data_IF_473868592347
#
_entry.id   IF_473868592347
#
_cell.length_a   1.000
_cell.length_b   1.000
_cell.length_c   1.000
_cell.angle_alpha   90.00
_cell.angle_beta   90.00
_cell.angle_gamma   90.00
#
_symmetry.space_group_name_H-M   'P 1'
#
loop_
_entity.id
_entity.type
_entity.pdbx_description
1 polymer ?
#
# COMPACT_ATOMS: atom_id res chain seq x y z
N UNK A 1 30.43 13.87 50.84
CA UNK A 1 29.80 13.02 50.32
C UNK A 1 29.78 13.67 48.78
N UNK A 2 30.33 14.71 48.27
CA UNK A 2 30.14 15.33 47.28
C UNK A 2 29.57 14.49 45.53
N UNK A 3 28.73 15.25 44.75
CA UNK A 3 27.94 14.90 43.25
C UNK A 3 27.86 16.54 43.18
N UNK A 4 28.92 17.05 42.38
CA UNK A 4 28.40 18.13 41.48
C UNK A 4 27.68 17.17 40.57
N UNK A 5 26.20 17.99 40.22
CA UNK A 5 25.84 17.52 38.79
C UNK A 5 26.12 18.68 37.75
N UNK A 6 27.21 18.70 36.90
CA UNK A 6 27.77 19.54 36.14
C UNK A 6 26.64 19.11 34.63
N UNK A 7 26.66 20.66 33.78
CA UNK A 7 25.19 20.61 33.12
C UNK A 7 26.17 19.73 32.00
N UNK A 8 24.97 18.77 31.61
CA UNK A 8 25.30 18.60 29.97
C UNK A 8 23.74 19.32 28.90
N UNK A 9 24.53 20.45 28.12
CA UNK A 9 23.72 20.73 27.38
C UNK A 9 23.72 20.08 26.26
N UNK A 10 22.59 19.90 25.04
CA UNK A 10 22.09 19.59 24.14
C UNK A 10 22.64 18.44 23.25
N UNK A 11 21.57 17.64 23.52
CA UNK A 11 22.14 17.49 22.06
C UNK A 11 19.98 16.59 21.79
N UNK A 12 18.92 17.36 21.30
CA UNK A 12 18.06 17.11 20.85
C UNK A 12 18.43 16.27 19.40
N UNK A 13 17.88 14.91 20.18
CA UNK A 13 18.25 13.61 19.12
C UNK A 13 16.88 13.79 17.82
N UNK A 14 17.07 14.69 16.98
CA UNK A 14 15.93 15.02 15.21
C UNK A 14 16.48 13.58 15.01
N UNK A 15 14.85 13.17 15.40
CA UNK A 15 14.48 11.60 14.12
C UNK A 15 13.58 12.61 13.16
N UNK A 16 14.47 12.39 12.40
CA UNK A 16 13.49 12.74 10.96
C UNK A 16 12.37 12.21 10.97
N UNK A 17 11.36 12.80 11.53
CA UNK A 17 9.71 12.49 11.26
C UNK A 17 9.67 12.00 9.76
N UNK A 18 9.22 11.22 9.33
CA UNK A 18 9.07 10.33 7.62
C UNK A 18 7.42 10.27 7.92
N UNK A 19 6.97 10.99 8.96
CA UNK A 19 5.61 11.46 9.15
C UNK A 19 5.05 12.07 8.05
N UNK A 20 4.56 11.78 6.91
CA UNK A 20 3.88 13.21 5.96
C UNK A 20 3.29 14.15 7.06
N UNK A 21 3.57 15.50 7.36
CA UNK A 21 3.66 16.35 8.75
C UNK A 21 1.66 16.11 8.34
N UNK A 22 0.74 15.77 8.70
CA UNK A 22 -0.57 15.96 8.62
C UNK A 22 -0.94 17.28 9.31
N UNK A 23 -0.41 17.86 10.02
CA UNK A 23 -0.32 19.34 10.82
C UNK A 23 -1.46 20.12 9.85
N UNK A 24 -0.48 20.05 8.66
CA UNK A 24 -0.47 20.80 7.37
C UNK A 24 -2.00 20.57 6.45
N UNK A 25 -2.67 19.25 7.23
CA UNK A 25 -3.80 18.98 6.01
C UNK A 25 -5.26 18.91 6.83
N UNK A 26 -6.09 19.54 6.02
CA UNK A 26 -7.63 19.34 6.40
C UNK A 26 -8.02 18.91 5.20
N UNK A 27 -9.18 18.17 5.52
CA UNK A 27 -10.29 17.09 5.25
C UNK A 27 -11.42 18.06 4.38
N UNK A 28 -11.31 18.03 3.36
CA UNK A 28 -11.98 19.28 2.63
C UNK A 28 -13.81 18.75 2.36
N UNK A 29 -13.64 16.99 2.77
CA UNK A 29 -15.02 16.36 2.42
C UNK A 29 -14.76 15.34 3.48
N UNK A 30 -16.36 15.07 4.29
CA UNK A 30 -15.98 13.98 5.18
C UNK A 30 -16.23 12.69 4.21
N UNK A 31 -15.83 12.56 3.05
CA UNK A 31 -15.49 11.58 2.30
C UNK A 31 -14.99 11.49 1.52
N UNK A 32 -13.88 12.57 1.48
CA UNK A 32 -12.32 12.64 1.13
C UNK A 32 -11.84 11.53 2.27
N UNK A 33 -10.88 10.37 0.92
CA UNK A 33 -9.11 10.32 1.71
C UNK A 33 -8.20 10.92 1.73
N UNK A 34 -8.25 12.15 0.40
CA UNK A 34 -7.24 12.87 0.71
C UNK A 34 -7.30 13.85 1.80
N UNK A 35 -5.86 14.26 1.76
CA UNK A 35 -6.07 15.47 2.75
C UNK A 35 -5.69 16.46 2.09
N UNK A 36 -6.35 17.46 1.55
CA UNK A 36 -5.56 19.17 0.73
C UNK A 36 -4.55 19.56 1.98
N UNK A 37 -3.86 20.30 1.23
CA UNK A 37 -3.41 21.28 2.28
C UNK A 37 -4.07 22.12 2.89
N UNK A 38 -3.92 22.80 4.32
CA UNK A 38 -4.42 23.71 5.11
C UNK A 38 -4.27 25.38 4.73
N UNK A 39 -3.98 24.89 3.50
CA UNK A 39 -4.06 26.50 2.69
C UNK A 39 -5.38 27.06 2.06
N UNK A 40 -5.61 28.36 2.48
CA UNK A 40 -6.60 28.85 1.49
C UNK A 40 -6.60 28.89 0.40
N UNK A 41 -7.72 28.01 -0.41
CA UNK A 41 -7.42 28.24 -1.71
C UNK A 41 -7.74 29.87 -2.19
N UNK A 42 -6.73 30.10 -2.99
CA UNK A 42 -7.23 31.67 -3.83
C UNK A 42 -7.84 31.46 -4.71
N UNK A 43 -8.22 32.69 -4.68
CA UNK A 43 -9.65 32.42 -5.81
C UNK A 43 -9.06 33.00 -7.25
N UNK A 44 -7.87 33.73 -7.06
CA UNK A 44 -6.67 34.13 -8.27
C UNK A 44 -7.07 33.22 -8.90
N UNK A 45 -6.79 33.04 -10.30
CA UNK A 45 -6.46 32.57 -10.87
C UNK A 45 -4.49 32.58 -11.17
N UNK A 46 -3.82 31.68 -11.17
CA UNK A 46 -2.37 31.88 -10.62
C UNK A 46 -1.61 33.29 -11.90
N UNK A 47 -1.74 34.29 -10.75
CA UNK A 47 -1.45 35.67 -11.56
C UNK A 47 -0.60 35.64 -12.61
N UNK A 48 0.10 34.57 -12.42
CA UNK A 48 1.17 34.38 -13.79
C UNK A 48 1.33 33.26 -14.71
N UNK A 49 0.42 31.95 -15.05
CA UNK A 49 0.32 31.27 -15.67
C UNK A 49 1.42 30.14 -15.78
N UNK A 50 2.47 30.14 -15.16
CA UNK A 50 3.72 29.33 -15.19
C UNK A 50 4.09 28.51 -13.84
N UNK A 51 3.30 26.92 -14.37
CA UNK A 51 3.80 26.15 -13.73
C UNK A 51 5.12 26.48 -12.91
N UNK A 52 5.35 26.23 -11.64
CA UNK A 52 6.70 26.72 -11.25
C UNK A 52 6.61 24.86 -10.54
N UNK A 53 7.57 24.05 -10.94
CA UNK A 53 8.05 22.68 -10.30
C UNK A 53 8.19 23.01 -8.67
N UNK A 54 7.71 21.90 -7.80
CA UNK A 54 7.88 21.83 -6.58
C UNK A 54 9.58 21.78 -6.55
N UNK A 55 10.36 22.05 -6.06
CA UNK A 55 11.39 22.34 -5.60
C UNK A 55 11.51 21.15 -4.20
N UNK A 56 11.91 20.11 -4.16
CA UNK A 56 12.36 18.99 -3.60
C UNK A 56 13.73 19.36 -3.39
N UNK A 57 14.13 19.70 -1.95
CA UNK A 57 15.58 19.59 -1.75
C UNK A 57 16.44 18.22 -2.42
N UNK A 58 17.45 18.59 -2.45
CA UNK A 58 18.46 16.65 -2.30
C UNK A 58 18.31 16.67 -0.80
N UNK A 59 17.87 15.02 -0.95
CA UNK A 59 18.43 14.77 0.32
C UNK A 59 19.49 13.39 0.26
N UNK A 60 20.40 13.36 0.60
CA UNK A 60 21.67 12.33 0.21
C UNK A 60 20.61 11.19 0.88
N UNK A 61 20.60 9.89 0.23
CA UNK A 61 19.87 8.60 0.42
C UNK A 61 20.37 8.09 1.63
N UNK A 62 19.86 8.13 2.41
CA UNK A 62 20.39 7.21 3.68
C UNK A 62 20.21 6.04 3.13
N UNK A 63 21.17 4.91 2.84
CA UNK A 63 21.16 3.59 2.30
C UNK A 63 21.01 3.34 4.18
N UNK A 64 19.88 1.83 4.32
CA UNK A 64 19.80 1.52 5.63
C UNK A 64 20.88 0.25 5.34
N UNK A 65 21.97 0.69 6.04
CA UNK A 65 23.13 0.41 6.15
C UNK A 65 23.20 -1.01 6.92
N UNK A 66 21.95 -1.32 8.00
CA UNK A 66 21.76 -2.80 8.13
C UNK A 66 21.13 -4.05 7.27
N UNK A 67 21.71 -5.21 7.46
CA UNK A 67 21.31 -6.19 7.13
C UNK A 67 19.62 -6.72 7.09
N UNK A 68 18.94 -5.58 6.55
CA UNK A 68 17.65 -6.12 6.54
C UNK A 68 17.38 -7.15 5.68
N UNK A 69 16.38 -8.25 5.73
CA UNK A 69 15.88 -9.22 5.21
C UNK A 69 14.71 -8.91 4.31
N UNK A 70 14.28 -8.70 3.71
CA UNK A 70 13.61 -7.94 2.48
C UNK A 70 12.57 -8.24 2.85
N UNK A 71 11.98 -8.86 3.12
CA UNK A 71 10.55 -9.72 3.91
C UNK A 71 10.51 -9.04 5.05
N UNK A 72 11.26 -9.01 5.98
CA UNK A 72 11.12 -8.26 7.09
C UNK A 72 11.11 -6.91 6.94
N UNK A 73 11.56 -6.41 6.20
CA UNK A 73 11.51 -4.68 5.71
C UNK A 73 9.80 -4.56 5.17
N UNK A 74 9.46 -5.44 4.00
CA UNK A 74 8.10 -5.53 3.77
C UNK A 74 7.44 -5.06 4.36
N UNK A 75 7.28 -6.39 5.48
CA UNK A 75 6.33 -6.05 6.53
C UNK A 75 6.09 -5.30 7.72
N UNK A 76 7.29 -4.62 7.20
CA UNK A 76 6.97 -2.94 8.40
C UNK A 76 5.62 -2.24 7.62
N UNK A 77 6.00 -2.26 6.86
CA UNK A 77 5.11 -1.47 5.41
C UNK A 77 3.79 -2.11 5.38
N UNK A 78 3.45 -3.51 5.49
CA UNK A 78 2.45 -3.92 5.27
C UNK A 78 2.40 -5.19 6.69
N UNK A 79 1.92 -4.39 7.85
CA UNK A 79 1.90 -4.96 8.67
C UNK A 79 1.10 -6.36 8.92
N UNK A 80 1.33 -7.76 9.24
CA UNK A 80 0.40 -8.84 9.25
C UNK A 80 -0.80 -8.44 10.36
N UNK A 81 -0.83 -7.90 11.02
CA UNK A 81 -2.45 -7.69 11.86
C UNK A 81 -3.05 -6.92 10.95
N UNK A 82 -2.87 -5.75 9.78
CA UNK A 82 -3.41 -4.72 8.66
C UNK A 82 -3.75 -6.38 8.16
N UNK A 83 -3.00 -7.48 6.96
CA UNK A 83 -3.10 -8.36 6.06
C UNK A 83 -4.06 -9.09 7.05
N UNK A 84 -4.25 -9.33 8.13
CA UNK A 84 -5.61 -10.27 9.01
C UNK A 84 -6.70 -9.87 9.36
N UNK A 85 -6.99 -8.14 9.28
CA UNK A 85 -8.22 -7.19 8.89
C UNK A 85 -8.65 -7.53 7.34
N UNK A 86 -7.84 -7.64 6.48
CA UNK A 86 -8.29 -7.12 5.23
C UNK A 86 -8.28 -8.99 4.96
N UNK A 87 -7.90 -10.13 5.31
CA UNK A 87 -8.56 -11.09 5.15
C UNK A 87 -9.98 -11.58 5.89
N UNK A 88 -10.03 -10.69 6.87
CA UNK A 88 -11.55 -10.95 7.50
C UNK A 88 -12.84 -10.71 6.75
N UNK A 89 -12.18 -8.55 6.13
CA UNK A 89 -13.33 -8.23 5.54
C UNK A 89 -13.46 -8.57 4.51
N UNK A 90 -12.15 -9.41 3.65
CA UNK A 90 -12.22 -9.99 1.72
C UNK A 90 -13.17 -11.31 2.04
N UNK A 91 -12.96 -12.09 3.11
CA UNK A 91 -13.74 -13.43 3.26
C UNK A 91 -15.14 -13.21 3.52
N UNK A 92 -15.52 -12.02 4.83
CA UNK A 92 -17.13 -12.00 5.00
C UNK A 92 -17.92 -11.35 3.63
N UNK A 93 -17.17 -10.69 2.74
CA UNK A 93 -17.43 -10.27 1.86
C UNK A 93 -17.50 -11.21 0.57
N UNK A 94 -16.74 -11.76 0.43
CA UNK A 94 -16.81 -12.60 -0.89
C UNK A 94 -17.60 -13.58 -0.43
N UNK A 95 -18.25 -14.14 0.53
CA UNK A 95 -18.93 -15.01 1.41
C UNK A 95 -20.28 -14.98 0.76
N UNK A 96 -20.39 -13.82 0.63
CA UNK A 96 -21.54 -12.41 0.46
C UNK A 96 -21.96 -12.73 -1.00
N UNK A 97 -21.39 -12.38 -1.91
CA UNK A 97 -21.23 -12.01 -2.91
C UNK A 97 -20.86 -13.66 -3.68
N UNK A 98 -20.63 -14.56 -3.48
CA UNK A 98 -19.90 -15.96 -4.36
C UNK A 98 -20.61 -16.79 -3.54
N UNK A 99 -21.41 -16.89 -2.06
CA UNK A 99 -21.62 -17.77 -1.91
C UNK A 99 -20.74 -18.80 -1.35
N UNK A 100 -21.51 -20.32 -1.35
CA UNK A 100 -20.81 -21.46 -1.78
C UNK A 100 -19.15 -21.58 -2.16
N UNK A 101 -19.41 -21.03 -3.30
CA UNK A 101 -18.03 -21.10 -4.24
C UNK A 101 -17.10 -20.34 -3.62
N UNK A 102 -16.90 -19.39 -2.32
CA UNK A 102 -15.45 -18.91 -2.04
C UNK A 102 -14.91 -19.60 -1.24
N UNK A 103 -13.41 -20.17 -1.32
CA UNK A 103 -12.72 -20.80 -0.47
C UNK A 103 -12.11 -19.14 0.21
N UNK A 104 -11.83 -19.36 1.49
CA UNK A 104 -11.66 -18.50 2.65
C UNK A 104 -10.32 -18.29 2.37
N UNK A 105 -9.88 -17.05 1.76
CA UNK A 105 -8.52 -16.82 1.92
C UNK A 105 -7.79 -16.58 3.31
N UNK A 106 -6.00 -16.51 3.63
CA UNK A 106 -5.58 -16.90 4.10
C UNK A 106 -4.39 -15.52 4.52
N UNK A 107 -4.10 -15.21 5.40
CA UNK A 107 -2.62 -14.16 5.93
C UNK A 107 -1.67 -14.70 4.72
N UNK A 108 -0.98 -16.08 4.22
CA UNK A 108 -0.16 -16.54 3.53
C UNK A 108 -0.27 -15.97 2.26
N UNK A 109 -1.90 -16.40 2.16
CA UNK A 109 -1.85 -16.10 0.49
C UNK A 109 -2.66 -14.70 0.26
N UNK A 110 -2.58 -13.92 0.74
CA UNK A 110 -2.90 -12.47 0.77
C UNK A 110 -0.76 -12.37 0.15
N UNK A 111 -0.16 -12.34 1.47
CA UNK A 111 1.49 -12.46 1.01
C UNK A 111 1.92 -12.89 -0.16
N UNK A 112 1.72 -13.81 -0.20
CA UNK A 112 1.86 -14.71 -1.72
C UNK A 112 0.95 -14.03 -2.67
N UNK A 113 -0.15 -13.35 -2.63
CA UNK A 113 -0.45 -12.19 -3.87
C UNK A 113 0.23 -10.86 -4.31
N UNK A 114 0.30 -10.28 -3.08
CA UNK A 114 1.10 -9.01 -2.90
C UNK A 114 2.88 -9.33 -3.77
N UNK A 115 3.42 -10.35 -3.12
CA UNK A 115 4.43 -10.76 -3.73
C UNK A 115 4.53 -10.83 -5.05
N UNK A 116 3.42 -11.75 -5.93
CA UNK A 116 3.13 -11.82 -7.47
C UNK A 116 3.00 -10.43 -7.84
N UNK A 117 2.29 -9.76 -7.15
CA UNK A 117 1.96 -8.25 -7.93
C UNK A 117 3.75 -7.53 -8.01
N UNK A 118 4.10 -7.68 -7.31
CA UNK A 118 5.92 -6.85 -7.04
C UNK A 118 6.48 -7.66 -8.17
N UNK A 119 6.21 -9.09 -8.26
CA UNK A 119 7.04 -9.67 -9.55
C UNK A 119 6.45 -9.15 -10.75
N UNK A 120 5.21 -9.11 -10.72
CA UNK A 120 4.47 -8.39 -11.86
C UNK A 120 5.14 -6.88 -12.61
N UNK A 121 5.39 -6.41 -11.28
CA UNK A 121 5.95 -4.78 -11.65
C UNK A 121 7.28 -4.73 -12.12
N UNK A 122 7.84 -6.31 -12.20
CA UNK A 122 9.26 -6.40 -11.99
C UNK A 122 9.58 -7.32 -13.79
N UNK A 123 8.45 -7.61 -14.13
CA UNK A 123 8.08 -8.68 -15.18
C UNK A 123 7.44 -8.42 -15.65
N UNK A 124 7.75 -7.89 -17.04
CA UNK A 124 6.42 -7.13 -17.17
C UNK A 124 6.08 -8.22 -18.82
N UNK A 125 4.90 -9.08 -18.97
CA UNK A 125 4.26 -9.77 -19.96
C UNK A 125 3.41 -8.69 -20.62
N UNK A 126 3.11 -9.19 -22.17
CA UNK A 126 1.92 -8.30 -23.06
C UNK A 126 0.35 -9.11 -22.33
N UNK A 127 0.16 -10.23 -21.72
CA UNK A 127 -1.33 -10.37 -20.44
C UNK A 127 -0.87 -11.84 -20.19
N UNK A 128 -1.82 -11.12 -18.41
CA UNK A 128 -1.91 -11.47 -17.55
C UNK A 128 -2.02 -12.99 -17.52
N UNK A 129 -2.72 -13.66 -18.76
CA UNK A 129 -2.59 -15.08 -18.68
C UNK A 129 -0.74 -15.51 -19.21
N UNK A 130 -0.64 -14.67 -19.52
CA UNK A 130 0.81 -15.33 -20.03
C UNK A 130 2.02 -15.41 -18.71
N UNK A 131 1.71 -14.96 -17.83
CA UNK A 131 2.62 -15.18 -16.64
C UNK A 131 2.62 -16.66 -15.97
N UNK A 132 1.01 -17.12 -16.17
CA UNK A 132 0.74 -18.68 -15.88
C UNK A 132 1.08 -19.87 -17.35
N UNK A 133 1.67 -19.24 -18.02
CA UNK A 133 2.03 -20.03 -19.65
C UNK A 133 3.32 -21.42 -19.01
N UNK A 134 3.09 -22.13 -18.88
CA UNK A 134 4.24 -23.51 -18.89
C UNK A 134 5.17 -23.36 -20.17
N UNK A 135 6.23 -23.85 -20.18
CA UNK A 135 6.90 -23.86 -20.90
C UNK A 135 6.32 -25.34 -21.54
N UNK A 136 6.73 -25.31 -23.17
CA UNK A 136 6.26 -26.24 -23.98
C UNK A 136 7.29 -26.46 -24.47
N UNK A 137 8.03 -27.67 -25.04
CA UNK A 137 8.50 -28.48 -25.91
C UNK A 137 9.44 -27.03 -26.73
N UNK A 138 8.15 -26.75 -27.57
CA UNK A 138 8.17 -25.60 -29.20
C UNK A 138 8.91 -24.07 -28.32
N UNK A 139 8.35 -24.08 -27.19
CA UNK A 139 8.76 -22.14 -26.91
C UNK A 139 9.84 -22.65 -25.80
N UNK A 140 10.92 -22.18 -25.48
CA UNK A 140 11.73 -21.77 -24.43
C UNK A 140 11.09 -19.97 -23.45
N UNK A 141 10.04 -20.47 -22.75
CA UNK A 141 9.39 -19.75 -22.04
C UNK A 141 10.08 -19.47 -20.34
N UNK A 142 10.37 -18.17 -20.44
CA UNK A 142 11.15 -18.70 -19.19
C UNK A 142 10.08 -19.27 -17.80
N UNK A 143 10.81 -20.10 -17.15
CA UNK A 143 9.91 -20.62 -15.95
C UNK A 143 9.35 -19.52 -15.03
N UNK A 144 8.08 -19.30 -15.21
CA UNK A 144 7.74 -18.43 -14.58
C UNK A 144 7.58 -19.05 -12.92
N UNK A 145 7.46 -18.64 -11.82
CA UNK A 145 7.43 -18.50 -10.80
C UNK A 145 5.90 -18.77 -10.16
N UNK A 146 4.82 -17.47 -10.88
CA UNK A 146 3.69 -17.58 -10.01
C UNK A 146 2.95 -18.66 -10.49
N UNK A 147 3.19 -19.52 -11.23
CA UNK A 147 2.33 -20.99 -11.62
C UNK A 147 2.48 -22.15 -10.02
N UNK A 148 3.92 -21.94 -9.57
CA UNK A 148 4.50 -22.22 -8.11
C UNK A 148 3.63 -22.22 -6.95
N UNK A 149 3.00 -20.92 -6.87
CA UNK A 149 2.56 -20.18 -5.92
C UNK A 149 1.38 -19.81 -5.95
N UNK A 150 0.49 -19.40 -6.65
CA UNK A 150 -0.57 -19.53 -6.93
C UNK A 150 -1.46 -19.92 -8.21
N UNK A 151 -2.29 -20.69 -8.59
CA UNK A 151 -3.15 -20.59 -9.66
C UNK A 151 -3.90 -19.61 -10.16
N UNK A 152 -3.99 -19.57 -11.52
CA UNK A 152 -4.20 -17.96 -12.04
C UNK A 152 -5.81 -17.30 -11.92
N UNK A 153 -6.71 -18.22 -11.89
CA UNK A 153 -8.23 -18.05 -11.79
C UNK A 153 -8.32 -17.63 -9.64
N UNK A 154 -7.61 -18.37 -8.97
CA UNK A 154 -7.28 -17.73 -7.62
C UNK A 154 -6.44 -16.42 -7.82
N UNK A 155 -5.58 -16.32 -8.11
CA UNK A 155 -4.73 -14.68 -7.89
C UNK A 155 -6.05 -13.74 -8.96
N UNK A 156 -6.78 -14.28 -9.72
CA UNK A 156 -7.79 -13.58 -10.15
C UNK A 156 -9.25 -13.24 -9.39
N UNK A 157 -9.47 -14.21 -8.21
CA UNK A 157 -10.33 -14.48 -7.61
C UNK A 157 -9.94 -13.05 -6.76
N UNK A 158 -8.73 -13.50 -6.08
CA UNK A 158 -8.40 -12.27 -5.30
C UNK A 158 -8.16 -10.38 -6.12
N UNK A 159 -7.61 -10.38 -7.13
CA UNK A 159 -7.77 -9.00 -7.66
C UNK A 159 -9.40 -8.51 -6.87
N UNK A 160 -10.12 -9.35 -7.48
CA UNK A 160 -11.73 -9.01 -7.44
C UNK A 160 -12.47 -8.52 -6.33
N UNK A 161 -12.07 -9.57 -5.02
CA UNK A 161 -12.22 -9.47 -3.55
C UNK A 161 -11.77 -9.00 -3.01
N UNK A 162 -10.39 -8.66 -2.72
CA UNK A 162 -9.71 -8.31 -1.52
C UNK A 162 -10.19 -6.80 -1.42
N UNK A 163 -10.42 -6.78 -0.27
CA UNK A 163 -10.76 -5.57 0.74
C UNK A 163 -9.88 -4.80 1.56
N UNK A 164 -9.01 -3.71 1.26
CA UNK A 164 -8.02 -3.40 2.65
C UNK A 164 -8.58 -2.83 3.31
N UNK A 165 -10.14 -1.95 3.36
CA UNK A 165 -10.79 -1.43 4.04
C UNK A 165 -11.91 -1.52 5.08
N UNK A 166 -12.11 -1.17 6.09
CA UNK A 166 -13.56 -1.63 6.68
C UNK A 166 -14.36 -1.31 6.26
N UNK A 167 -15.33 -2.66 5.83
CA UNK A 167 -17.02 -2.26 5.33
C UNK A 167 -17.75 -1.72 5.49
N UNK A 168 -17.83 -1.79 6.73
CA UNK A 168 -18.81 -0.90 7.89
C UNK A 168 -18.13 0.59 8.10
N UNK A 169 -16.86 1.08 7.64
CA UNK A 169 -16.40 2.42 7.72
C UNK A 169 -17.30 3.05 6.61
N UNK A 170 -18.10 3.09 6.00
CA UNK A 170 -18.51 3.89 5.05
C UNK A 170 -19.84 4.26 5.21
N UNK A 171 -19.85 5.84 5.44
CA UNK A 171 -21.67 6.20 6.13
C UNK A 171 -22.31 5.62 4.93
N UNK A 172 -23.33 5.14 5.34
CA UNK A 172 -24.50 4.87 4.82
C UNK A 172 -25.16 6.32 4.18
N UNK A 173 -24.91 7.65 4.60
CA UNK A 173 -25.19 8.67 3.74
C UNK A 173 -24.41 9.13 2.49
N UNK A 174 -22.97 8.03 2.44
CA UNK A 174 -22.39 8.36 1.15
C UNK A 174 -22.82 7.54 -0.19
N UNK A 175 -24.28 7.31 -0.09
CA UNK A 175 -25.18 5.52 -1.21
C UNK A 175 -25.96 6.39 -1.43
N UNK A 176 -26.18 7.46 -1.14
CA UNK A 176 -27.61 8.35 -2.11
C UNK A 176 -27.30 9.13 -2.96
N UNK A 177 -26.57 8.50 -4.15
CA UNK A 177 -26.13 9.15 -5.44
C UNK A 177 -28.01 9.31 -6.77
N UNK A 178 -28.99 8.50 -5.88
CA UNK A 178 -30.27 8.85 -7.03
C UNK A 178 -31.01 9.92 -6.30
N UNK A 179 -30.98 11.37 -6.38
CA UNK A 179 -31.65 12.24 -6.62
C UNK A 179 -31.36 13.17 -7.56
#
# INVERSE_FOLDING_TARGET
MDYEFAGRQNEENHVPSFIIAIENAALESHFDSTFAPNEETTDEAGVNEQFVPLRIPFRDGECLTEDFDPVSLFKEFVPENTVFSWVSWTNQTARTVRGLGWIDTTVPEVYTWLGLLIYMGIHKEEAIRDYWKSSTYDEEVPLHLPTRYMPRDRFLDLNLFIRPYDPDSIDPQATDFRK
#
